data_IF_047900902238
#
_entry.id   IF_047900902238
#
_cell.length_a   1.000
_cell.length_b   1.000
_cell.length_c   1.000
_cell.angle_alpha   90.00
_cell.angle_beta   90.00
_cell.angle_gamma   90.00
#
_symmetry.space_group_name_H-M   'P 1'
#
loop_
_entity.id
_entity.type
_entity.pdbx_description
1 polymer ?
#
# COMPACT_ATOMS: atom_id res chain seq x y z
N UNK A 1 -10.14 -3.92 35.42
CA UNK A 1 -9.87 -2.73 34.22
C UNK A 1 -8.17 -2.39 34.01
N UNK A 2 -7.74 -2.98 33.04
CA UNK A 2 -6.20 -3.29 32.45
C UNK A 2 -6.11 -2.22 31.42
N UNK A 3 -5.96 -0.89 32.13
CA UNK A 3 -5.29 0.22 30.80
C UNK A 3 -4.73 -0.05 29.58
N UNK A 4 -4.83 -0.02 28.80
CA UNK A 4 -4.50 -0.12 27.07
C UNK A 4 -3.05 0.61 26.88
N UNK A 5 -2.27 0.28 27.06
CA UNK A 5 -0.82 1.42 27.05
C UNK A 5 -0.58 1.16 25.02
N UNK A 6 -1.49 2.46 25.10
CA UNK A 6 -1.20 3.27 23.19
C UNK A 6 -0.06 2.99 23.42
N UNK A 7 1.06 2.09 22.22
CA UNK A 7 2.27 2.62 22.14
C UNK A 7 2.73 4.13 21.02
N UNK A 8 3.30 4.83 20.96
CA UNK A 8 3.14 5.71 20.46
C UNK A 8 3.98 6.23 18.57
N UNK A 9 2.96 5.09 18.56
CA UNK A 9 3.23 4.83 16.78
C UNK A 9 2.27 5.65 15.96
N UNK A 10 3.19 6.42 15.19
CA UNK A 10 3.48 7.57 14.41
C UNK A 10 1.40 8.45 14.82
N UNK A 11 1.35 8.97 15.51
CA UNK A 11 -0.04 10.29 15.77
C UNK A 11 -0.32 10.57 14.81
N UNK A 12 -1.81 10.49 14.57
CA UNK A 12 -2.70 10.97 13.40
C UNK A 12 -1.97 12.56 13.76
N UNK A 13 -1.70 12.56 12.12
CA UNK A 13 -1.06 14.30 11.92
C UNK A 13 -2.44 15.13 12.44
N UNK A 14 -2.60 16.51 12.77
CA UNK A 14 -3.22 17.58 12.80
C UNK A 14 -4.13 17.87 11.79
N UNK A 15 -5.25 17.96 12.24
CA UNK A 15 -6.30 18.32 11.18
C UNK A 15 -6.95 16.61 10.91
N UNK A 16 -6.18 15.77 10.65
CA UNK A 16 -6.56 14.47 10.22
C UNK A 16 -8.18 14.22 10.50
N UNK A 17 -9.17 13.72 9.94
CA UNK A 17 -10.70 13.32 10.29
C UNK A 17 -10.97 11.99 9.57
N UNK A 18 -10.50 11.05 10.34
CA UNK A 18 -10.55 9.48 9.07
C UNK A 18 -12.21 9.03 8.64
N UNK A 19 -13.40 10.18 9.74
CA UNK A 19 -14.55 9.95 9.17
C UNK A 19 -15.15 10.65 8.06
N UNK A 20 -14.45 11.46 7.62
CA UNK A 20 -14.59 12.14 6.29
C UNK A 20 -15.71 11.01 5.05
N UNK A 21 -16.38 11.92 4.57
CA UNK A 21 -17.63 11.64 3.47
C UNK A 21 -16.74 11.97 2.22
N UNK A 22 -15.78 12.55 2.42
CA UNK A 22 -15.64 13.44 0.76
C UNK A 22 -13.99 12.73 0.60
N UNK A 23 -13.91 11.97 -0.67
CA UNK A 23 -13.06 11.02 -1.14
C UNK A 23 -11.84 11.96 -1.50
N UNK A 24 -11.93 13.34 -1.85
CA UNK A 24 -10.36 14.03 -2.38
C UNK A 24 -10.24 14.58 -0.42
N UNK A 25 -10.70 14.54 0.47
CA UNK A 25 -10.15 14.33 1.89
C UNK A 25 -9.40 13.07 2.10
N UNK A 26 -9.60 11.91 1.56
CA UNK A 26 -9.27 11.08 1.74
C UNK A 26 -7.89 10.99 1.09
N UNK A 27 -8.08 11.32 -0.24
CA UNK A 27 -7.14 11.44 -1.36
C UNK A 27 -5.98 12.24 -0.94
N UNK A 28 -6.15 13.67 -0.32
CA UNK A 28 -5.93 14.42 0.39
C UNK A 28 -4.57 13.94 1.41
N UNK A 29 -4.82 13.52 2.59
CA UNK A 29 -4.53 12.47 3.68
C UNK A 29 -3.14 11.68 2.55
N UNK A 30 -3.90 11.25 1.58
CA UNK A 30 -2.87 10.17 1.21
C UNK A 30 -1.43 10.29 0.42
N UNK A 31 -1.90 11.92 -0.20
CA UNK A 31 -0.75 12.15 -0.94
C UNK A 31 0.34 12.56 0.38
N UNK A 32 -0.28 13.64 1.79
CA UNK A 32 0.75 13.76 2.41
C UNK A 32 1.40 12.98 3.19
N UNK A 33 1.00 11.65 3.56
CA UNK A 33 1.25 10.59 4.13
C UNK A 33 2.37 9.51 3.09
N UNK A 34 2.20 9.76 2.06
CA UNK A 34 3.18 9.09 0.98
C UNK A 34 4.49 10.30 0.69
N UNK A 35 4.26 11.68 0.78
CA UNK A 35 5.32 12.69 0.80
C UNK A 35 6.00 12.47 1.87
N UNK A 36 5.56 12.34 3.35
CA UNK A 36 6.58 12.40 4.19
C UNK A 36 7.04 11.04 4.69
N UNK A 37 6.68 9.66 3.84
CA UNK A 37 7.33 8.46 3.73
C UNK A 37 8.37 8.30 3.16
N UNK A 38 8.14 9.26 1.46
CA UNK A 38 9.16 9.28 0.64
C UNK A 38 10.26 9.97 1.29
N UNK A 39 9.76 11.32 1.69
CA UNK A 39 11.06 12.04 2.64
C UNK A 39 11.76 11.45 3.64
N UNK A 40 11.26 10.44 4.41
CA UNK A 40 12.00 9.67 5.50
C UNK A 40 12.51 9.02 5.50
N UNK A 41 11.98 8.17 3.90
CA UNK A 41 12.67 6.53 3.42
C UNK A 41 14.56 7.51 3.11
N UNK A 42 14.15 8.16 2.30
CA UNK A 42 15.35 9.02 1.61
C UNK A 42 16.18 9.32 2.42
N UNK A 43 15.82 10.09 3.72
CA UNK A 43 16.74 10.68 4.77
C UNK A 43 17.73 9.38 5.56
N UNK A 44 16.52 8.18 6.17
CA UNK A 44 16.90 6.76 6.56
C UNK A 44 17.99 6.36 5.86
N UNK A 45 17.58 5.92 4.52
CA UNK A 45 18.89 5.40 3.81
C UNK A 45 19.92 6.31 3.92
N UNK A 46 20.15 7.64 4.03
CA UNK A 46 21.06 8.55 3.98
C UNK A 46 22.01 8.24 4.93
N UNK A 47 21.44 8.19 6.01
CA UNK A 47 21.94 8.30 7.19
C UNK A 47 22.18 6.27 7.88
N UNK A 48 21.95 5.51 7.31
CA UNK A 48 22.32 4.38 6.98
C UNK A 48 23.86 4.22 6.61
N UNK A 49 23.88 4.58 5.39
CA UNK A 49 25.35 5.13 4.28
C UNK A 49 26.17 5.69 4.45
N UNK A 50 25.96 6.61 5.99
CA UNK A 50 27.06 7.80 6.18
C UNK A 50 27.44 7.07 7.79
N UNK A 51 26.76 6.03 8.76
CA UNK A 51 26.76 5.49 9.62
C UNK A 51 27.72 4.03 9.22
N UNK A 52 27.64 3.61 8.09
CA UNK A 52 28.39 2.31 7.59
C UNK A 52 30.32 2.69 7.43
N UNK A 53 30.25 4.12 7.38
CA UNK A 53 31.89 4.46 7.52
C UNK A 53 31.91 5.53 9.19
N UNK A 54 31.05 5.15 10.18
CA UNK A 54 31.33 5.85 11.34
C UNK A 54 32.21 4.76 12.09
N UNK A 55 32.37 4.41 13.31
CA UNK A 55 33.44 4.01 14.10
C UNK A 55 32.05 2.82 14.79
N UNK A 56 32.12 1.68 15.57
CA UNK A 56 31.35 1.10 16.28
C UNK A 56 30.55 1.85 17.13
N UNK A 57 31.34 2.78 18.36
CA UNK A 57 30.71 4.06 19.37
C UNK A 57 29.98 4.51 18.74
N UNK A 58 30.22 5.29 17.71
CA UNK A 58 29.06 6.30 16.74
C UNK A 58 27.98 5.77 16.52
N UNK A 59 28.36 4.73 15.73
CA UNK A 59 26.94 3.74 15.31
C UNK A 59 26.27 2.87 16.25
N UNK A 60 26.53 2.62 17.49
CA UNK A 60 25.80 2.11 18.65
C UNK A 60 25.20 3.45 19.52
N UNK A 61 25.28 4.74 19.26
CA UNK A 61 24.73 5.72 19.73
C UNK A 61 23.78 6.22 18.72
N UNK A 62 23.99 6.25 17.57
CA UNK A 62 22.37 6.56 16.18
C UNK A 62 21.54 4.97 15.93
N UNK A 63 21.88 3.88 16.77
CA UNK A 63 20.91 2.74 16.32
C UNK A 63 19.81 2.76 17.50
N UNK A 64 19.28 3.55 18.86
CA UNK A 64 17.95 4.09 19.47
C UNK A 64 17.14 4.80 18.29
N UNK A 65 17.99 6.24 17.55
CA UNK A 65 17.11 7.27 17.22
C UNK A 65 16.83 6.52 15.74
N UNK A 66 17.82 5.59 15.09
CA UNK A 66 17.39 4.51 14.21
C UNK A 66 15.70 3.79 14.06
N UNK A 67 15.97 2.92 15.58
CA UNK A 67 14.48 2.14 15.64
C UNK A 67 13.51 2.92 15.81
N UNK A 68 13.60 4.54 16.19
CA UNK A 68 12.65 5.42 16.50
C UNK A 68 12.08 6.02 14.94
N UNK A 69 12.65 6.65 14.26
CA UNK A 69 12.89 6.80 12.74
C UNK A 69 12.05 5.33 12.00
N UNK A 70 12.48 4.01 11.89
CA UNK A 70 11.94 3.22 11.75
C UNK A 70 10.29 2.88 12.12
N UNK A 71 9.73 2.74 13.74
CA UNK A 71 8.84 2.87 13.97
C UNK A 71 7.85 3.93 13.46
N UNK A 72 8.20 4.97 13.57
CA UNK A 72 7.50 6.34 12.71
C UNK A 72 7.01 5.86 10.87
N UNK A 73 7.94 5.21 10.44
CA UNK A 73 7.76 5.21 9.24
C UNK A 73 6.78 4.00 9.26
N UNK A 74 7.16 2.92 9.95
CA UNK A 74 5.83 1.76 9.85
C UNK A 74 4.12 2.33 10.38
N UNK A 75 4.33 3.01 11.16
CA UNK A 75 3.17 4.09 11.42
C UNK A 75 2.61 5.00 10.71
N UNK A 76 3.30 5.86 9.71
CA UNK A 76 2.75 6.35 8.72
C UNK A 76 2.34 5.50 7.81
N UNK A 77 2.91 4.43 7.21
CA UNK A 77 2.62 3.13 5.94
C UNK A 77 1.10 2.91 7.15
N UNK A 78 1.01 2.75 8.24
CA UNK A 78 -0.05 1.81 8.68
C UNK A 78 -1.47 3.11 8.17
N UNK A 79 -0.93 4.61 8.35
CA UNK A 79 -1.92 5.53 8.36
C UNK A 79 -2.41 5.49 6.63
N UNK A 80 -1.69 5.48 6.31
CA UNK A 80 -1.70 5.47 4.33
C UNK A 80 -2.06 4.58 4.02
N UNK A 81 -2.15 3.08 4.61
CA UNK A 81 -2.62 2.11 4.07
C UNK A 81 -4.23 2.09 4.29
N UNK A 82 -4.76 2.88 5.87
CA UNK A 82 -5.64 3.33 6.16
C UNK A 82 -6.40 3.86 5.42
N UNK A 83 -5.83 5.13 5.28
CA UNK A 83 -6.63 6.12 4.25
C UNK A 83 -6.79 5.64 2.75
N UNK A 84 -6.10 4.81 2.34
CA UNK A 84 -6.64 3.69 0.68
C UNK A 84 -8.08 3.38 1.31
N UNK A 85 -8.13 2.26 2.28
CA UNK A 85 -9.26 1.47 2.66
C UNK A 85 -10.51 2.44 2.58
N UNK A 86 -10.23 3.33 3.08
CA UNK A 86 -10.99 4.57 3.25
C UNK A 86 -11.96 5.21 2.08
N UNK A 87 -10.63 5.58 0.98
CA UNK A 87 -11.42 5.70 -0.18
C UNK A 87 -11.98 5.04 -1.04
N UNK A 88 -11.37 3.39 -0.93
CA UNK A 88 -12.16 1.97 -1.47
C UNK A 88 -13.88 2.28 -1.10
N UNK A 89 -13.90 2.83 0.28
CA UNK A 89 -15.24 2.71 0.79
C UNK A 89 -16.31 3.77 -0.11
N UNK A 90 -15.38 4.59 -0.08
CA UNK A 90 -15.76 6.32 -0.19
C UNK A 90 -15.98 6.44 -2.18
N UNK A 91 -15.54 5.32 -2.47
CA UNK A 91 -15.75 5.35 -3.82
C UNK A 91 -16.95 3.94 -4.15
N UNK A 92 -17.18 3.47 -3.09
CA UNK A 92 -17.73 2.04 -3.69
C UNK A 92 -16.94 1.11 -3.83
N UNK A 93 -16.17 0.78 -3.92
CA UNK A 93 -15.72 -0.42 -3.93
C UNK A 93 -15.49 -1.38 -2.49
N UNK A 94 -16.17 -2.84 -3.00
CA UNK A 94 -16.25 -3.69 -1.99
C UNK A 94 -15.59 -5.11 -2.37
N UNK A 95 -14.77 -5.83 -1.71
CA UNK A 95 -14.64 -7.25 -1.48
C UNK A 95 -14.94 -8.23 -0.90
N UNK A 96 -14.99 -9.40 -1.66
CA UNK A 96 -15.71 -10.43 -0.52
C UNK A 96 -15.02 -11.72 -0.63
N UNK A 97 -14.15 -11.98 0.45
CA UNK A 97 -13.36 -12.89 0.52
C UNK A 97 -13.86 -14.31 0.52
N UNK A 98 -15.17 -14.62 0.82
CA UNK A 98 -15.60 -15.80 1.48
C UNK A 98 -16.28 -16.10 -0.08
N UNK A 99 -16.74 -15.32 -1.04
CA UNK A 99 -17.29 -15.53 -2.06
C UNK A 99 -16.56 -15.56 -3.48
N UNK A 100 -14.70 -15.00 -2.94
CA UNK A 100 -13.97 -14.10 -4.00
C UNK A 100 -14.82 -13.15 -4.74
N UNK A 101 -15.93 -12.08 -4.52
CA UNK A 101 -16.61 -11.45 -5.34
C UNK A 101 -16.11 -10.09 -5.39
N UNK A 102 -15.94 -9.08 -6.11
CA UNK A 102 -15.68 -7.89 -5.96
C UNK A 102 -16.64 -6.71 -6.46
N UNK A 103 -17.18 -5.73 -5.94
CA UNK A 103 -18.39 -4.74 -6.44
C UNK A 103 -17.94 -3.70 -6.66
N UNK A 104 -18.41 -3.00 -7.20
CA UNK A 104 -18.07 -1.15 -7.94
C UNK A 104 -19.32 -0.46 -8.07
N UNK A 105 -19.64 0.13 -7.51
CA UNK A 105 -20.81 1.58 -7.84
C UNK A 105 -22.26 -0.14 -8.55
N UNK A 106 -22.38 -0.62 -7.78
CA UNK A 106 -23.49 -1.96 -8.22
C UNK A 106 -23.09 -2.60 -9.51
N UNK A 107 -21.71 -2.68 -9.73
CA UNK A 107 -21.80 -3.75 -10.74
C UNK A 107 -21.04 -4.72 -9.94
N UNK A 108 -20.93 -6.43 -10.18
CA UNK A 108 -20.24 -7.52 -9.22
C UNK A 108 -19.35 -8.18 -10.43
N UNK A 109 -18.61 -9.04 -9.79
CA UNK A 109 -17.67 -9.84 -10.66
C UNK A 109 -17.09 -10.77 -9.98
N UNK A 110 -17.09 -11.99 -9.96
CA UNK A 110 -17.02 -13.20 -9.41
C UNK A 110 -15.51 -13.34 -10.07
N UNK A 111 -14.42 -13.90 -9.44
CA UNK A 111 -12.85 -13.69 -9.38
C UNK A 111 -12.61 -14.79 -9.28
N UNK A 112 -11.63 -15.48 -10.03
CA UNK A 112 -10.95 -16.82 -9.34
C UNK A 112 -10.16 -16.55 -8.50
N UNK A 113 -9.86 -17.43 -7.35
CA UNK A 113 -9.01 -17.22 -6.15
C UNK A 113 -7.63 -16.34 -6.68
N UNK A 114 -6.85 -16.69 -7.47
CA UNK A 114 -5.91 -15.96 -7.65
C UNK A 114 -6.33 -14.71 -7.96
N UNK A 115 -6.47 -14.35 -9.24
CA UNK A 115 -7.32 -12.71 -9.33
C UNK A 115 -7.86 -12.37 -7.78
N UNK A 116 -8.36 -12.86 -7.07
CA UNK A 116 -9.11 -11.76 -5.92
C UNK A 116 -7.36 -12.05 -5.24
N UNK A 117 -6.83 -12.81 -4.77
CA UNK A 117 -5.41 -12.63 -4.16
C UNK A 117 -4.96 -11.84 -4.71
N UNK A 118 -4.63 -11.58 -6.09
CA UNK A 118 -3.60 -10.09 -6.90
C UNK A 118 -4.49 -9.03 -6.47
N UNK A 119 -5.57 -8.76 -6.38
CA UNK A 119 -6.55 -7.38 -6.87
C UNK A 119 -6.36 -6.85 -5.60
N UNK A 120 -7.01 -7.75 -4.34
CA UNK A 120 -7.10 -7.62 -2.69
C UNK A 120 -5.37 -6.84 -2.16
N UNK A 121 -4.14 -7.59 -2.97
CA UNK A 121 -3.35 -7.32 -2.59
C UNK A 121 -2.51 -6.13 -3.08
N UNK A 122 -2.73 -5.76 -4.26
CA UNK A 122 -2.52 -4.69 -4.58
C UNK A 122 -3.54 -3.45 -4.09
N UNK A 123 -4.62 -3.65 -3.78
CA UNK A 123 -5.60 -3.18 -3.17
C UNK A 123 -5.16 -2.72 -1.84
N UNK A 124 -4.29 -3.62 -0.56
CA UNK A 124 -4.14 -3.08 0.09
C UNK A 124 -2.57 -2.36 0.13
N UNK A 125 -2.06 -2.60 -0.85
CA UNK A 125 -0.02 -2.00 -1.11
C UNK A 125 -0.62 -1.10 -2.59
N UNK A 126 -1.44 0.28 -2.43
CA UNK A 126 -1.71 0.91 -3.60
C UNK A 126 -0.61 2.13 -4.35
N UNK A 127 0.03 2.55 -5.02
CA UNK A 127 1.10 3.35 -4.65
C UNK A 127 2.12 2.61 -5.05
N UNK A 128 2.44 1.48 -3.93
CA UNK A 128 4.02 0.35 -3.95
C UNK A 128 4.01 -0.06 -5.28
N UNK A 129 5.20 -0.31 -5.94
CA UNK A 129 5.87 -1.40 -6.97
C UNK A 129 6.02 -3.02 -6.48
N UNK A 130 5.57 -3.55 -7.20
CA UNK A 130 5.91 -5.02 -7.09
C UNK A 130 6.46 -6.03 -8.44
N UNK A 131 7.67 -6.28 -7.91
CA UNK A 131 7.86 -6.93 -9.54
C UNK A 131 7.44 -8.31 -9.36
N UNK A 132 7.20 -9.30 -10.41
CA UNK A 132 6.35 -10.56 -10.56
C UNK A 132 7.02 -11.84 -9.62
N UNK A 133 8.51 -11.52 -8.76
CA UNK A 133 8.82 -12.42 -7.75
C UNK A 133 7.79 -12.07 -6.46
N UNK A 134 8.28 -10.65 -6.09
CA UNK A 134 7.28 -9.83 -5.23
C UNK A 134 6.12 -10.73 -4.91
N UNK A 135 4.92 -10.44 -6.08
CA UNK A 135 3.48 -10.79 -6.33
C UNK A 135 3.56 -12.05 -6.03
N UNK A 136 4.48 -12.85 -6.42
CA UNK A 136 4.21 -14.50 -6.46
C UNK A 136 4.55 -15.27 -4.96
N UNK A 137 5.53 -14.27 -4.35
CA UNK A 137 5.84 -15.07 -2.80
C UNK A 137 4.90 -14.34 -1.93
N UNK A 138 4.16 -12.75 -2.22
CA UNK A 138 3.86 -12.17 -1.07
C UNK A 138 2.28 -12.27 -1.63
N UNK A 139 1.53 -12.31 -2.71
CA UNK A 139 0.32 -12.22 -2.28
C UNK A 139 -0.53 -13.86 -3.20
N UNK A 140 0.51 -14.87 -3.71
CA UNK A 140 0.21 -16.17 -3.75
C UNK A 140 1.05 -16.87 -2.76
N UNK A 141 1.80 -16.70 -1.95
CA UNK A 141 3.11 -17.72 -1.66
C UNK A 141 3.61 -18.81 -2.37
N UNK A 142 4.06 -18.49 -3.69
CA UNK A 142 3.95 -19.36 -4.43
C UNK A 142 5.25 -19.20 -5.73
N UNK A 143 6.29 -19.32 -5.06
CA UNK A 143 7.39 -19.23 -5.65
C UNK A 143 7.69 -19.76 -7.08
N UNK A 144 6.91 -20.95 -7.22
CA UNK A 144 7.46 -21.84 -8.43
C UNK A 144 6.38 -21.21 -9.89
N UNK A 145 5.35 -20.27 -9.74
CA UNK A 145 4.83 -20.21 -10.65
C UNK A 145 5.61 -18.86 -11.36
N UNK A 146 5.35 -19.02 -12.95
CA UNK A 146 6.25 -18.63 -13.83
C UNK A 146 5.49 -17.07 -14.00
N UNK A 147 7.07 -16.48 -14.37
CA UNK A 147 6.45 -14.78 -14.42
C UNK A 147 5.19 -14.51 -15.45
N UNK A 148 4.88 -15.60 -16.24
CA UNK A 148 3.94 -15.14 -17.47
C UNK A 148 2.66 -15.29 -16.80
N UNK A 149 2.72 -16.26 -15.92
CA UNK A 149 1.00 -16.32 -15.68
C UNK A 149 0.88 -15.22 -14.84
N UNK A 150 2.02 -14.58 -13.79
CA UNK A 150 1.68 -13.40 -13.64
C UNK A 150 1.18 -12.23 -14.21
N UNK A 151 2.17 -12.39 -15.24
CA UNK A 151 1.23 -11.54 -16.33
C UNK A 151 0.35 -11.42 -16.84
N UNK A 152 -0.24 -12.75 -16.75
CA UNK A 152 -1.87 -13.14 -17.39
C UNK A 152 -2.95 -12.52 -16.34
N UNK A 153 -2.50 -12.91 -15.13
CA UNK A 153 -3.23 -12.45 -14.01
C UNK A 153 -3.69 -10.76 -13.98
N UNK A 154 -2.52 -10.45 -14.01
CA UNK A 154 -2.35 -8.88 -14.37
C UNK A 154 -3.14 -8.21 -15.29
N UNK A 155 -3.19 -8.92 -16.46
CA UNK A 155 -3.73 -8.77 -17.71
C UNK A 155 -5.00 -8.77 -17.12
N UNK A 156 -5.64 -9.66 -16.90
CA UNK A 156 -7.19 -9.94 -16.13
C UNK A 156 -7.88 -8.98 -14.98
N UNK A 157 -6.79 -8.62 -14.19
CA UNK A 157 -7.03 -7.80 -13.00
C UNK A 157 -7.54 -6.37 -14.02
N UNK A 158 -6.40 -6.36 -14.95
CA UNK A 158 -6.91 -5.15 -15.43
C UNK A 158 -8.17 -4.80 -16.02
N UNK A 159 -8.78 -6.21 -16.88
CA UNK A 159 -9.79 -5.90 -17.76
C UNK A 159 -11.19 -5.89 -16.28
N UNK A 160 -10.49 -6.59 -15.35
CA UNK A 160 -12.26 -6.38 -13.96
C UNK A 160 -12.04 -5.22 -13.82
N UNK A 161 -10.66 -4.24 -13.53
CA UNK A 161 -10.74 -2.60 -13.48
C UNK A 161 -11.59 -2.29 -14.43
N UNK A 162 -11.23 -2.34 -14.98
CA UNK A 162 -12.05 -1.75 -16.30
C UNK A 162 -13.68 -2.01 -17.20
N UNK A 163 -14.08 -3.40 -16.81
CA UNK A 163 -15.32 -3.98 -16.25
C UNK A 163 -16.22 -3.30 -15.99
N UNK A 164 -15.74 -3.56 -14.39
CA UNK A 164 -16.25 -3.03 -13.27
C UNK A 164 -16.58 -0.98 -12.85
N UNK A 165 -15.76 -0.72 -14.15
CA UNK A 165 -15.00 1.32 -13.97
C UNK A 165 -14.47 1.65 -12.89
N UNK A 166 -13.97 0.71 -12.24
CA UNK A 166 -12.77 1.00 -10.80
C UNK A 166 -12.19 2.36 -11.32
N UNK A 167 -11.64 2.99 -10.33
CA UNK A 167 -11.15 4.86 -10.86
C UNK A 167 -9.62 4.10 -10.64
N UNK A 168 -9.32 2.95 -11.29
CA UNK A 168 -7.81 2.47 -10.68
C UNK A 168 -6.86 2.12 -11.79
N UNK A 169 -5.84 2.48 -12.07
CA UNK A 169 -5.02 2.16 -13.11
C UNK A 169 -3.74 0.94 -12.92
N UNK A 170 -3.68 -0.12 -13.28
CA UNK A 170 -2.65 -1.03 -12.99
C UNK A 170 -1.24 -0.98 -14.04
N UNK A 171 -0.44 0.02 -13.58
CA UNK A 171 0.30 0.35 -14.21
C UNK A 171 1.94 -0.52 -14.09
N UNK A 172 2.82 -0.42 -15.24
CA UNK A 172 3.91 -1.45 -14.80
C UNK A 172 4.97 -0.35 -15.26
N UNK A 173 5.94 -0.22 -14.12
CA UNK A 173 7.39 0.69 -14.48
C UNK A 173 8.55 -0.26 -14.70
N UNK A 174 9.29 -0.39 -15.76
CA UNK A 174 10.31 -1.16 -16.06
C UNK A 174 11.16 -0.82 -15.00
N UNK A 175 11.87 -2.20 -14.55
CA UNK A 175 12.86 -2.35 -12.83
C UNK A 175 12.11 -2.31 -11.85
N UNK A 176 10.90 -1.43 -11.69
CA UNK A 176 9.84 -1.23 -10.53
C UNK A 176 8.63 -2.68 -10.43
N UNK A 177 7.80 -2.94 -11.87
CA UNK A 177 7.13 -3.75 -11.62
C UNK A 177 6.41 -3.30 -11.61
N UNK A 178 5.01 -3.61 -11.17
CA UNK A 178 3.45 -3.42 -11.21
C UNK A 178 2.95 -2.88 -10.35
N UNK A 179 2.28 -1.98 -10.44
CA UNK A 179 1.94 -0.68 -9.05
C UNK A 179 0.31 -0.47 -9.22
N UNK A 180 -0.68 -0.09 -8.48
CA UNK A 180 -1.98 0.44 -8.50
C UNK A 180 -2.32 1.38 -8.24
N UNK A 181 -2.75 2.48 -9.34
CA UNK A 181 -2.60 3.79 -8.98
C UNK A 181 -4.24 4.66 -9.09
N UNK A 182 -4.03 5.45 -8.36
CA UNK A 182 -5.56 6.21 -8.86
C UNK A 182 -5.60 6.76 -9.90
N UNK A 183 -6.63 6.90 -10.38
CA UNK A 183 -6.85 7.44 -11.90
C UNK A 183 -7.48 8.86 -11.00
N UNK A 184 -6.55 9.90 -11.52
CA UNK A 184 -6.98 11.31 -11.52
C UNK A 184 -8.35 11.70 -12.16
N UNK A 185 -9.45 11.90 -11.64
CA UNK A 185 -10.57 12.57 -12.45
C UNK A 185 -10.46 13.31 -13.58
N UNK A 186 -10.72 13.52 -14.46
CA UNK A 186 -10.48 14.63 -15.31
C UNK A 186 -10.17 16.20 -14.72
#
# INVERSE_FOLDING_TARGET
>A
MAARTTRPGASTLEGEDITTTHWEDARHWMSIYDDLLRFKRGLLARIERDLATLSPIARMAASQDLTIIEEQLEGYQARLDLWYRRVWELRGLWLDPESHMVRHQGKEYHLTNREFQLLQFLLDHPHRFFTTDQIKNRAWSDPALFPEEVRNYVRRVRSILAELEIPCDLINRPRKGYSLVFRADP
#
